data_IF_365608823861
#
_entry.id   IF_365608823861
#
_cell.length_a   1.000
_cell.length_b   1.000
_cell.length_c   1.000
_cell.angle_alpha   90.00
_cell.angle_beta   90.00
_cell.angle_gamma   90.00
#
_symmetry.space_group_name_H-M   'P 1'
#
loop_
_entity.id
_entity.type
_entity.pdbx_description
1 polymer ?
#
# COMPACT_ATOMS: atom_id res chain seq x y z
N UNK A 1 -3.48 -13.39 1.16
CA UNK A 1 -2.78 -12.39 2.30
C UNK A 1 -1.49 -11.97 2.17
N UNK A 2 -0.08 -13.14 1.92
CA UNK A 2 1.00 -12.81 2.20
C UNK A 2 1.68 -11.56 1.44
N UNK A 3 0.35 -11.05 0.40
CA UNK A 3 1.12 -9.84 -0.44
C UNK A 3 0.32 -8.52 0.31
N UNK A 4 -0.31 -8.82 1.08
CA UNK A 4 -0.91 -7.49 2.44
C UNK A 4 0.82 -7.11 3.18
N UNK A 5 1.66 -8.42 3.18
CA UNK A 5 2.64 -8.05 4.50
C UNK A 5 4.04 -7.58 2.93
N UNK A 6 3.88 -8.56 2.20
CA UNK A 6 4.89 -8.03 1.23
C UNK A 6 5.01 -6.58 1.31
N UNK A 7 3.70 -6.39 1.07
CA UNK A 7 3.53 -4.57 0.07
C UNK A 7 4.14 -3.63 1.47
N UNK A 8 3.80 -4.13 2.66
CA UNK A 8 4.11 -3.37 4.25
C UNK A 8 5.69 -3.57 4.01
N UNK A 9 6.21 -4.37 4.01
CA UNK A 9 7.40 -4.62 3.66
C UNK A 9 8.23 -3.22 2.81
N UNK A 10 7.39 -3.82 1.74
CA UNK A 10 8.04 -2.98 0.31
C UNK A 10 8.41 -1.05 0.84
N UNK A 11 7.28 -0.66 1.62
CA UNK A 11 7.21 0.43 1.91
C UNK A 11 7.95 0.47 3.03
N UNK A 12 8.40 -0.05 4.24
CA UNK A 12 9.14 0.24 5.19
C UNK A 12 10.53 -0.08 4.17
N UNK A 13 11.06 -0.78 3.57
CA UNK A 13 12.49 -0.93 2.94
C UNK A 13 12.84 0.64 2.03
N UNK A 14 12.05 0.89 1.73
CA UNK A 14 12.07 2.24 1.05
C UNK A 14 12.94 3.28 2.07
N UNK A 15 12.33 3.42 2.94
CA UNK A 15 12.77 4.16 4.56
C UNK A 15 13.98 3.67 4.86
N UNK A 16 13.95 2.23 5.02
CA UNK A 16 15.18 1.51 6.24
C UNK A 16 15.33 0.17 5.63
N UNK A 17 16.06 -0.02 4.91
CA UNK A 17 16.78 -1.57 4.56
C UNK A 17 16.87 -2.38 5.78
N UNK A 18 16.50 -3.60 6.19
CA UNK A 18 17.00 -4.98 6.46
C UNK A 18 16.24 -5.18 7.45
N UNK A 19 16.65 -6.40 8.32
CA UNK A 19 15.40 -7.58 8.87
C UNK A 19 14.60 -6.80 9.21
N UNK A 20 12.92 -7.58 9.11
CA UNK A 20 12.21 -6.88 9.80
C UNK A 20 11.88 -7.95 10.84
N UNK A 21 10.98 -7.48 12.33
CA UNK A 21 10.16 -8.04 13.05
C UNK A 21 8.97 -8.63 12.38
N UNK A 22 8.20 -8.17 11.89
CA UNK A 22 7.52 -9.49 10.74
C UNK A 22 6.55 -9.74 11.70
N UNK A 23 5.50 -10.54 11.61
CA UNK A 23 4.68 -11.01 11.78
C UNK A 23 5.17 -12.65 12.36
N UNK A 24 5.74 -13.27 12.99
CA UNK A 24 6.36 -14.30 13.38
C UNK A 24 5.00 -16.02 13.07
N UNK A 25 4.17 -15.26 13.93
CA UNK A 25 3.15 -16.31 14.30
C UNK A 25 2.25 -16.65 12.81
N UNK A 26 2.43 -15.56 11.91
CA UNK A 26 1.41 -15.79 10.44
C UNK A 26 2.06 -16.63 9.96
N UNK A 27 3.49 -16.95 10.17
CA UNK A 27 3.95 -17.75 9.57
C UNK A 27 4.56 -19.20 9.86
N UNK A 28 3.34 -19.43 10.66
CA UNK A 28 3.23 -21.33 11.37
C UNK A 28 2.98 -21.44 10.10
N UNK A 29 2.69 -23.00 10.36
CA UNK A 29 2.77 -24.39 9.28
C UNK A 29 1.02 -24.14 9.05
N UNK A 30 0.38 -23.83 7.92
CA UNK A 30 -1.30 -23.97 7.92
C UNK A 30 -1.88 -22.68 8.62
N UNK A 31 -1.43 -21.79 8.70
CA UNK A 31 -1.89 -20.53 9.24
C UNK A 31 -1.78 -19.02 7.98
N UNK A 32 -2.54 -18.67 7.60
CA UNK A 32 -2.46 -17.33 6.77
C UNK A 32 -2.60 -16.50 7.78
N UNK A 33 -2.46 -15.01 6.85
CA UNK A 33 -2.71 -14.04 7.43
C UNK A 33 -4.45 -13.66 7.62
N UNK A 34 -4.99 -13.60 8.94
CA UNK A 34 -6.41 -13.34 9.15
C UNK A 34 -6.21 -11.68 8.99
N UNK A 35 -7.49 -11.01 8.59
CA UNK A 35 -8.02 -9.67 8.54
C UNK A 35 -7.96 -9.03 9.52
N UNK A 36 -8.22 -9.29 10.75
CA UNK A 36 -7.55 -8.70 11.67
C UNK A 36 -5.87 -8.70 12.47
N UNK A 37 -5.09 -9.38 11.51
CA UNK A 37 -3.40 -9.06 11.57
C UNK A 37 -2.96 -7.64 11.01
N UNK A 38 -4.27 -6.85 9.94
CA UNK A 38 -3.50 -6.19 9.37
C UNK A 38 -3.36 -4.87 10.23
N UNK A 39 -3.83 -4.90 11.32
CA UNK A 39 -3.70 -4.13 12.61
C UNK A 39 -2.38 -4.09 13.57
N UNK A 40 -2.37 -5.53 13.62
CA UNK A 40 -0.90 -5.75 13.96
C UNK A 40 0.32 -5.05 12.83
N UNK A 41 0.33 -5.81 11.51
CA UNK A 41 1.19 -5.69 10.48
C UNK A 41 1.45 -4.10 10.73
N UNK A 42 -0.03 -2.99 10.86
CA UNK A 42 0.47 -1.69 10.50
C UNK A 42 1.07 -1.06 11.79
N UNK A 43 0.74 -1.41 13.03
CA UNK A 43 1.75 -0.54 14.27
C UNK A 43 3.10 -1.92 14.19
N UNK A 44 3.34 -2.98 13.80
CA UNK A 44 4.93 -3.15 13.63
C UNK A 44 5.72 -3.16 12.80
N UNK A 45 5.02 -2.62 11.58
CA UNK A 45 5.87 -1.99 11.06
C UNK A 45 5.97 -0.38 10.41
N UNK A 46 5.06 0.31 12.03
CA UNK A 46 5.22 1.94 12.08
C UNK A 46 4.19 2.58 10.83
N UNK A 47 3.32 1.76 10.01
CA UNK A 47 2.68 2.73 9.50
C UNK A 47 1.22 3.23 10.09
N UNK A 48 0.72 4.18 9.31
CA UNK A 48 -0.33 4.90 9.39
C UNK A 48 -1.26 5.15 8.30
N UNK A 49 -2.19 5.34 8.73
CA UNK A 49 -3.87 5.39 7.43
C UNK A 49 -3.38 6.77 6.84
N UNK A 50 -3.56 6.12 5.68
CA UNK A 50 -3.29 8.43 4.73
C UNK A 50 -5.20 8.02 4.28
N UNK A 51 -5.94 9.33 4.88
CA UNK A 51 -7.12 9.55 5.00
C UNK A 51 -7.51 10.16 3.54
N UNK A 52 -8.16 9.58 2.37
CA UNK A 52 -8.21 9.75 0.91
C UNK A 52 -9.41 10.76 0.92
N UNK A 53 -8.72 11.69 0.16
CA UNK A 53 -9.72 12.75 -0.18
C UNK A 53 -11.70 12.48 -0.37
N UNK A 54 -12.47 13.25 -0.06
CA UNK A 54 -13.71 13.36 -0.13
C UNK A 54 -14.33 13.83 -1.22
N UNK A 55 -15.47 13.63 -1.77
CA UNK A 55 -15.63 12.32 -2.20
C UNK A 55 -14.51 11.02 -2.34
N UNK A 56 -14.62 10.26 -1.53
CA UNK A 56 -14.17 9.08 -1.79
C UNK A 56 -14.21 8.68 -2.90
N UNK A 57 -12.92 7.52 -3.73
CA UNK A 57 -12.77 7.34 -4.87
C UNK A 57 -12.87 8.80 -5.55
N UNK A 58 -13.94 9.60 -5.96
CA UNK A 58 -13.72 9.99 -7.16
C UNK A 58 -12.85 11.41 -7.22
N UNK A 59 -12.14 11.62 -5.50
CA UNK A 59 -11.18 12.70 -5.27
C UNK A 59 -9.75 12.09 -5.22
N UNK A 60 -9.27 10.93 -5.58
CA UNK A 60 -8.83 10.17 -5.38
C UNK A 60 -7.65 10.52 -6.65
N UNK A 61 -7.34 12.06 -7.07
CA UNK A 61 -6.65 12.04 -8.75
C UNK A 61 -5.12 11.67 -8.46
N UNK A 62 -4.25 11.97 -9.54
CA UNK A 62 -3.06 11.81 -9.47
C UNK A 62 -1.95 13.04 -9.14
N UNK A 63 -2.88 13.73 -9.01
CA UNK A 63 -1.64 15.34 -8.17
C UNK A 63 -2.39 15.13 -6.41
N UNK A 64 -3.32 14.48 -6.10
CA UNK A 64 -3.77 13.87 -4.42
C UNK A 64 -2.48 12.87 -4.32
N UNK A 65 -2.12 11.81 -5.18
CA UNK A 65 -1.48 10.97 -5.23
C UNK A 65 0.07 11.46 -5.06
N UNK A 66 0.33 12.62 -5.88
CA UNK A 66 1.59 13.36 -6.08
C UNK A 66 1.76 13.48 -4.92
N UNK A 67 1.07 14.65 -4.06
CA UNK A 67 1.26 15.47 -3.05
C UNK A 67 2.05 14.31 -1.83
N UNK A 68 0.66 13.11 -1.74
CA UNK A 68 0.95 12.03 -0.72
C UNK A 68 2.67 11.62 -0.84
N UNK A 69 2.50 10.89 -2.08
CA UNK A 69 3.86 10.47 -2.58
C UNK A 69 5.28 11.23 -2.31
N UNK A 70 5.04 12.57 -2.39
CA UNK A 70 5.98 13.26 -2.32
C UNK A 70 6.35 13.80 -0.26
N UNK A 71 5.09 13.90 0.31
CA UNK A 71 5.50 14.03 1.23
C UNK A 71 5.58 12.58 2.59
N UNK A 72 5.10 11.70 1.71
CA UNK A 72 5.03 10.30 2.81
C UNK A 72 5.75 9.17 1.92
N UNK A 73 6.20 9.30 0.90
CA UNK A 73 6.65 8.37 0.01
C UNK A 73 5.85 7.21 -0.48
N UNK A 74 6.40 5.85 -0.88
CA UNK A 74 5.49 4.66 -1.41
C UNK A 74 4.14 4.65 -0.65
N UNK A 75 3.46 4.47 -1.36
CA UNK A 75 1.99 4.02 -0.53
C UNK A 75 1.17 2.73 -0.44
N UNK A 76 1.22 2.12 0.62
CA UNK A 76 0.31 0.69 0.18
C UNK A 76 -0.83 0.84 0.12
N UNK A 77 -1.57 0.42 -1.47
CA UNK A 77 -3.04 0.14 -1.27
C UNK A 77 -3.93 -0.90 -1.33
N UNK A 78 -4.74 -1.63 -0.15
CA UNK A 78 -5.13 -2.63 -0.27
C UNK A 78 -6.82 -2.48 -0.65
N UNK A 79 -7.56 -3.18 -1.61
CA UNK A 79 -8.44 -3.92 -2.65
C UNK A 79 -8.26 -4.50 -3.78
N UNK A 80 -9.20 -4.44 -4.76
CA UNK A 80 -9.40 -5.57 -5.65
C UNK A 80 -8.20 -5.54 -7.03
N UNK A 81 -6.99 -5.38 -6.00
CA UNK A 81 -6.06 -5.39 -7.64
C UNK A 81 -5.53 -6.59 -8.07
N UNK A 82 -5.83 -7.44 -8.12
CA UNK A 82 -5.70 -8.60 -8.86
C UNK A 82 -6.84 -9.72 -9.11
N UNK A 83 -6.97 -9.02 -10.17
CA UNK A 83 -8.27 -10.14 -11.20
C UNK A 83 -9.70 -9.60 -10.40
N UNK A 84 -9.89 -8.22 -9.89
CA UNK A 84 -10.78 -8.41 -9.01
C UNK A 84 -10.75 -9.28 -7.35
N UNK A 85 -9.89 -9.86 -7.38
CA UNK A 85 -9.68 -10.02 -5.92
C UNK A 85 -8.84 -9.65 -4.82
N UNK A 86 -9.50 -9.43 -3.65
CA UNK A 86 -8.61 -8.73 -2.45
C UNK A 86 -7.27 -8.79 -2.66
N UNK A 87 -6.46 -7.91 -2.73
CA UNK A 87 -5.08 -7.69 -3.24
C UNK A 87 -4.21 -6.25 -2.19
N UNK A 88 -3.12 -6.65 -2.44
CA UNK A 88 -2.62 -5.19 -1.28
C UNK A 88 -1.25 -4.77 -3.00
N UNK A 89 -1.00 -3.95 -3.08
CA UNK A 89 -0.08 -3.13 -4.34
C UNK A 89 0.76 -2.14 -3.48
N UNK A 90 1.57 -1.28 -3.90
CA UNK A 90 2.67 -0.37 -3.53
C UNK A 90 2.58 0.78 -5.03
N UNK A 91 2.04 1.71 -4.55
CA UNK A 91 1.94 3.01 -5.36
C UNK A 91 3.49 3.71 -5.36
N UNK A 92 4.28 3.67 -6.33
CA UNK A 92 5.58 4.18 -5.98
C UNK A 92 5.79 5.16 -6.86
N UNK A 93 4.67 5.78 -7.65
CA UNK A 93 4.75 7.32 -8.61
C UNK A 93 3.67 7.26 -9.30
N UNK A 94 3.31 8.61 -9.61
CA UNK A 94 1.96 9.02 -10.61
C UNK A 94 2.97 9.87 -12.20
N UNK A 95 2.38 9.92 -13.19
CA UNK A 95 2.52 10.62 -14.31
C UNK A 95 1.28 10.66 -15.06
N UNK A 96 0.76 12.08 -15.26
CA UNK A 96 0.06 12.35 -16.02
C UNK A 96 -1.45 11.62 -15.61
N UNK A 97 -2.12 10.62 -15.97
CA UNK A 97 -3.20 10.26 -15.83
C UNK A 97 -2.88 8.61 -15.27
N UNK A 98 -1.41 8.20 -15.54
CA UNK A 98 -0.83 6.71 -14.64
C UNK A 98 -0.15 6.48 -13.65
N UNK A 99 -0.85 5.92 -12.69
CA UNK A 99 -0.06 4.98 -11.29
C UNK A 99 0.80 3.79 -11.62
N UNK A 100 1.98 4.28 -11.29
CA UNK A 100 3.19 3.76 -10.92
C UNK A 100 3.11 2.43 -10.15
N UNK A 101 3.05 1.62 -10.10
CA UNK A 101 3.46 0.17 -8.29
C UNK A 101 4.22 -1.18 -9.03
N UNK A 102 4.07 -1.19 -7.53
CA UNK A 102 4.89 -2.44 -7.15
C UNK A 102 3.91 -3.42 -6.97
N UNK A 103 3.65 -4.65 -7.73
CA UNK A 103 2.64 -5.92 -6.99
C UNK A 103 3.41 -6.96 -6.48
N UNK A 104 3.28 -7.12 -5.12
CA UNK A 104 3.96 -8.24 -4.85
C UNK A 104 3.72 -9.86 -5.29
N UNK A 105 2.66 -10.37 -6.22
CA UNK A 105 2.62 -11.52 -6.84
C UNK A 105 3.86 -11.54 -7.82
N UNK A 106 4.41 -10.90 -8.69
CA UNK A 106 5.25 -10.78 -9.43
C UNK A 106 6.45 -9.80 -9.26
N UNK A 107 7.67 -9.97 -9.69
CA UNK A 107 8.76 -8.76 -9.63
C UNK A 107 8.74 -8.02 -10.96
N UNK A 108 7.54 -7.41 -11.60
CA UNK A 108 7.58 -6.48 -12.69
C UNK A 108 7.19 -5.33 -12.34
N UNK A 109 7.75 -4.32 -13.32
CA UNK A 109 7.62 -3.14 -12.75
C UNK A 109 5.53 -3.09 -13.69
N UNK A 110 4.70 -2.39 -13.17
CA UNK A 110 3.15 -2.47 -13.37
C UNK A 110 3.07 -0.73 -13.40
N UNK A 111 2.11 -0.19 -14.18
CA UNK A 111 1.05 0.80 -14.72
C UNK A 111 -0.68 0.49 -14.30
N UNK A 112 -1.24 1.65 -13.73
CA UNK A 112 -2.49 1.37 -14.22
C UNK A 112 -2.73 3.21 -14.44
N UNK A 113 -4.00 3.46 -15.07
CA UNK A 113 -4.70 4.81 -15.13
C UNK A 113 -5.22 4.58 -13.99
N UNK A 114 -5.32 6.12 -13.28
CA UNK A 114 -5.85 6.12 -11.97
C UNK A 114 -7.52 6.02 -12.19
N UNK A 115 -8.43 6.12 -12.95
CA UNK A 115 -9.58 5.45 -12.61
C UNK A 115 -9.68 4.09 -12.37
N UNK A 116 -8.92 3.20 -12.64
CA UNK A 116 -8.51 1.57 -12.82
C UNK A 116 -8.63 1.71 -11.18
N UNK A 117 -7.04 2.71 -10.69
CA UNK A 117 -6.90 2.39 -9.29
C UNK A 117 -7.73 2.91 -8.59
N UNK A 118 -8.28 4.15 -8.47
CA UNK A 118 -9.44 4.22 -7.34
C UNK A 118 -10.47 3.47 -7.39
N UNK A 119 -11.04 2.95 -8.91
CA UNK A 119 -12.20 2.03 -8.70
C UNK A 119 -11.92 0.88 -7.70
N UNK A 120 -10.45 0.35 -8.45
CA UNK A 120 -9.99 -1.00 -7.59
C UNK A 120 -9.74 -0.65 -5.74
N UNK A 121 -9.70 0.51 -5.02
CA UNK A 121 -9.18 0.86 -4.09
C UNK A 121 -10.89 0.08 -3.07
N UNK A 122 -10.23 -0.58 -1.98
CA UNK A 122 -11.44 -0.93 -1.04
C UNK A 122 -11.78 -0.27 -0.45
N UNK A 123 -13.32 -0.15 -0.27
CA UNK A 123 -14.92 0.68 0.53
C UNK A 123 -14.25 0.55 1.74
N UNK A 124 -13.09 0.20 3.00
CA UNK A 124 -12.73 0.55 4.21
C UNK A 124 -11.91 1.07 4.69
N UNK A 125 -11.89 1.66 6.03
CA UNK A 125 -10.76 2.09 6.68
C UNK A 125 -9.60 1.53 6.29
N UNK A 126 -8.84 2.64 6.49
CA UNK A 126 -7.14 2.11 6.22
C UNK A 126 -6.81 1.25 5.04
N UNK A 127 -7.83 1.45 3.75
CA UNK A 127 -7.41 0.49 2.67
C UNK A 127 -5.99 1.55 1.72
N UNK A 128 -5.41 3.17 2.36
CA UNK A 128 -4.35 3.40 1.89
C UNK A 128 -3.55 2.98 3.05
N UNK A 129 -2.05 3.13 3.49
CA UNK A 129 -1.18 3.42 4.59
C UNK A 129 -0.13 4.17 3.99
N UNK A 130 0.54 4.79 4.63
CA UNK A 130 2.15 5.28 4.56
C UNK A 130 2.96 5.16 5.73
N UNK A 131 3.92 5.68 5.08
CA UNK A 131 4.95 5.36 6.61
C UNK A 131 4.28 6.51 7.65
N UNK A 132 4.50 6.32 9.02
CA UNK A 132 4.56 6.98 10.03
C UNK A 132 5.32 8.55 10.30
N UNK A 133 6.31 8.62 9.31
CA UNK A 133 6.95 9.55 9.67
C UNK A 133 7.18 10.17 8.32
N UNK A 134 6.88 11.76 7.93
CA UNK A 134 7.58 12.58 6.80
C UNK A 134 8.56 11.96 6.37
N UNK A 135 9.14 12.29 4.65
CA UNK A 135 9.63 11.42 3.83
C UNK A 135 11.00 12.86 3.82
N UNK A 136 12.11 12.25 4.60
CA UNK A 136 13.57 13.33 4.69
C UNK A 136 13.80 13.53 3.06
N UNK A 137 13.60 14.37 2.72
CA UNK A 137 14.07 14.64 1.56
C UNK A 137 15.87 15.34 1.92
N UNK A 138 16.57 14.30 1.30
CA UNK A 138 18.12 14.63 1.30
C UNK A 138 18.12 15.40 -0.24
#
# INVERSE_FOLDING_TARGET
MACWYAAACMVSYYFRPGPRLGLPDVWRKDQGMAQASISKLIRVEGLMPLDPPKPFKTEVTTEWLEDALWRYGPIWAGGAFHMGQQHAIVVTGVKDTVVFYNDPWEPAAKTMDIKMFRSALGPHDNCLLVKGSLKTHY
#
